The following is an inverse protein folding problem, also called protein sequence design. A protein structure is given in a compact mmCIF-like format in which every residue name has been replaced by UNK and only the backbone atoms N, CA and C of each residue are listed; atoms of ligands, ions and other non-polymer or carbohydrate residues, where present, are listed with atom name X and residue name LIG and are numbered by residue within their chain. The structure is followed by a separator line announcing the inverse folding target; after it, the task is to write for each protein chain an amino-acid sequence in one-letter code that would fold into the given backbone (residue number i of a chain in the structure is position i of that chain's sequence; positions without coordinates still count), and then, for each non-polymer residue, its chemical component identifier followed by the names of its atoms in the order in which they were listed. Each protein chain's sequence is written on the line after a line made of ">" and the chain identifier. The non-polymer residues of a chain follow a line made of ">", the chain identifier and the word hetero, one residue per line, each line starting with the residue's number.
data_IF_767117865873
#
_entry.id   IF_767117865873
#
_cell.length_a   1.000
_cell.length_b   1.000
_cell.length_c   1.000
_cell.angle_alpha   90.00
_cell.angle_beta   90.00
_cell.angle_gamma   90.00
#
_symmetry.space_group_name_H-M   'P 1'
#
loop_
_entity.id
_entity.type
_entity.pdbx_description
1 polymer ?
#
# COMPACT_ATOMS: atom_id res chain seq x y z
N UNK A 1 -22.32 10.34 -70.05
CA UNK A 1 -22.93 9.43 -69.76
C UNK A 1 -21.60 8.17 -68.84
N UNK A 2 -22.34 7.48 -67.83
CA UNK A 2 -21.19 6.72 -66.93
C UNK A 2 -20.56 7.10 -66.13
N UNK A 3 -20.37 7.45 -64.79
CA UNK A 3 -20.37 6.21 -63.71
C UNK A 3 -19.06 5.40 -63.58
N UNK A 4 -17.98 5.47 -62.61
CA UNK A 4 -18.29 4.38 -60.58
C UNK A 4 -17.39 5.50 -60.23
N UNK A 5 -18.21 5.52 -59.17
CA UNK A 5 -17.41 5.92 -58.09
C UNK A 5 -17.06 4.55 -57.08
N UNK A 6 -16.17 4.21 -57.43
CA UNK A 6 -14.77 3.85 -56.44
C UNK A 6 -14.50 3.58 -54.63
N UNK A 7 -15.55 3.12 -53.94
CA UNK A 7 -15.40 3.54 -52.11
C UNK A 7 -14.09 2.82 -52.33
N UNK A 8 -13.22 3.53 -51.23
CA UNK A 8 -12.08 3.51 -50.44
C UNK A 8 -13.28 2.31 -48.90
N UNK A 9 -12.92 1.30 -48.84
CA UNK A 9 -13.32 0.67 -47.50
C UNK A 9 -12.04 1.00 -46.75
N UNK A 10 -12.37 1.80 -45.33
CA UNK A 10 -11.03 1.91 -44.63
C UNK A 10 -11.67 0.67 -43.93
N UNK A 11 -11.00 -0.30 -43.62
CA UNK A 11 -10.94 -1.78 -42.57
C UNK A 11 -10.38 -0.93 -41.53
N UNK A 12 -11.19 -0.45 -40.20
CA UNK A 12 -10.74 -0.23 -38.85
C UNK A 12 -10.21 -1.13 -38.52
N UNK A 13 -9.19 -1.96 -38.82
CA UNK A 13 -8.22 -2.89 -37.79
C UNK A 13 -8.57 -2.09 -36.41
N UNK A 14 -9.84 -2.84 -35.77
CA UNK A 14 -9.56 -2.41 -33.90
C UNK A 14 -8.13 -3.24 -33.66
N UNK A 15 -7.83 -1.79 -32.72
CA UNK A 15 -6.30 -2.26 -31.88
C UNK A 15 -7.19 -2.74 -30.41
N UNK A 16 -7.62 -4.23 -30.33
CA UNK A 16 -8.04 -5.03 -29.12
C UNK A 16 -7.09 -4.94 -28.67
N UNK A 17 -6.55 -3.81 -27.70
CA UNK A 17 -6.04 -3.53 -25.89
C UNK A 17 -6.25 -4.81 -25.96
N UNK A 18 -4.89 -5.43 -25.08
CA UNK A 18 -5.59 -6.63 -24.04
C UNK A 18 -5.22 -5.83 -22.81
N UNK A 19 -6.59 -5.64 -22.78
CA UNK A 19 -7.27 -5.31 -21.04
C UNK A 19 -6.15 -6.08 -20.14
N UNK A 20 -5.15 -6.04 -19.61
CA UNK A 20 -4.60 -6.89 -18.51
C UNK A 20 -4.92 -6.33 -17.58
N UNK A 21 -6.09 -7.22 -16.75
CA UNK A 21 -6.61 -7.02 -15.58
C UNK A 21 -5.71 -7.32 -14.87
N UNK A 22 -5.35 -5.88 -13.87
CA UNK A 22 -3.64 -5.59 -13.37
C UNK A 22 -4.61 -6.90 -12.20
N UNK A 23 -3.89 -7.50 -11.81
CA UNK A 23 -3.95 -8.42 -10.80
C UNK A 23 -3.36 -7.61 -9.50
N UNK A 24 -4.53 -7.30 -8.72
CA UNK A 24 -4.12 -6.00 -7.61
C UNK A 24 -4.47 -6.72 -6.52
N UNK A 25 -3.63 -8.58 -6.69
CA UNK A 25 -3.84 -9.22 -5.40
C UNK A 25 -4.73 -9.67 -4.71
N UNK A 26 -5.09 -10.54 -3.89
CA UNK A 26 -5.91 -10.71 -2.59
C UNK A 26 -6.01 -9.84 -1.42
N UNK A 27 -7.26 -9.09 -0.86
CA UNK A 27 -7.51 -8.44 -0.60
C UNK A 27 -7.76 -8.87 1.23
N UNK A 28 -6.10 -9.18 2.08
CA UNK A 28 -6.12 -9.50 3.49
C UNK A 28 -7.39 -8.58 4.17
N UNK A 29 -6.88 -7.36 3.84
CA UNK A 29 -7.77 -6.40 5.36
C UNK A 29 -7.18 -4.99 5.43
N UNK A 30 -7.14 -4.46 6.37
CA UNK A 30 -6.82 -3.15 6.70
C UNK A 30 -6.03 -2.91 7.98
N UNK A 31 -4.91 -2.29 7.78
CA UNK A 31 -3.97 -1.61 8.54
C UNK A 31 -3.65 -0.18 9.38
N UNK A 32 -4.55 0.19 10.32
CA UNK A 32 -4.83 1.03 10.52
C UNK A 32 -3.30 1.53 11.77
N UNK A 33 -2.92 2.50 11.47
CA UNK A 33 -1.45 2.66 11.97
C UNK A 33 -1.88 4.48 12.84
N UNK A 34 -1.32 4.46 14.28
CA UNK A 34 -1.21 5.69 14.46
C UNK A 34 0.31 5.91 14.66
N UNK A 35 0.42 7.28 14.56
CA UNK A 35 1.99 7.95 15.12
C UNK A 35 1.69 8.55 16.40
N UNK A 36 2.02 8.77 17.22
CA UNK A 36 2.33 8.78 18.57
C UNK A 36 2.78 10.67 18.68
N UNK A 37 2.06 10.98 18.66
CA UNK A 37 2.20 12.72 19.28
C UNK A 37 3.11 13.67 19.93
N UNK A 38 4.18 14.28 19.23
CA UNK A 38 5.39 14.82 20.17
C UNK A 38 5.90 15.68 19.62
N UNK A 39 6.39 16.73 20.21
CA UNK A 39 7.32 17.52 19.55
C UNK A 39 8.57 17.19 19.33
N UNK A 40 9.16 16.82 18.03
CA UNK A 40 10.27 16.57 17.78
C UNK A 40 10.55 16.21 15.98
N UNK A 41 10.67 17.07 15.30
CA UNK A 41 11.37 16.15 13.82
C UNK A 41 13.08 16.73 13.36
N UNK A 42 13.62 16.04 13.52
CA UNK A 42 15.13 16.40 12.87
C UNK A 42 15.21 15.21 12.06
N UNK A 43 15.39 15.82 10.28
CA UNK A 43 15.76 14.84 9.60
C UNK A 43 16.26 13.19 10.00
N UNK A 44 15.96 12.12 9.89
CA UNK A 44 16.47 11.18 9.98
C UNK A 44 16.06 10.50 12.06
N UNK A 45 15.01 11.17 12.44
CA UNK A 45 14.39 10.79 13.71
C UNK A 45 13.36 9.23 13.41
N UNK A 46 13.32 8.20 13.92
CA UNK A 46 12.02 7.28 14.10
C UNK A 46 11.17 7.64 15.22
N UNK A 47 10.11 7.40 14.56
CA UNK A 47 8.73 7.61 15.58
C UNK A 47 8.05 6.08 15.42
N UNK A 48 7.74 5.79 16.67
CA UNK A 48 7.08 4.95 17.54
C UNK A 48 5.58 4.68 16.99
N UNK A 49 5.10 3.63 16.26
CA UNK A 49 3.66 4.00 15.69
C UNK A 49 3.26 2.45 16.21
N UNK A 50 1.18 2.50 17.05
CA UNK A 50 0.89 1.36 17.16
C UNK A 50 -0.22 1.30 15.62
N UNK A 51 -0.57 0.03 15.55
CA UNK A 51 -0.89 -0.81 14.25
C UNK A 51 -2.40 -1.50 15.06
N UNK A 52 -3.41 -1.17 13.92
CA UNK A 52 -4.31 -2.76 14.84
C UNK A 52 -4.71 -2.91 12.84
N UNK A 53 -4.64 -4.25 12.92
CA UNK A 53 -4.70 -4.97 11.46
C UNK A 53 -5.93 -5.84 11.69
N UNK A 54 -6.90 -5.32 10.80
CA UNK A 54 -8.46 -5.31 10.60
C UNK A 54 -8.59 -6.48 9.13
N UNK A 55 -9.16 -7.96 9.74
CA UNK A 55 -9.01 -8.73 8.79
C UNK A 55 -9.89 -8.91 7.76
N UNK A 56 -10.12 -8.72 6.63
CA UNK A 56 -11.18 -9.11 5.53
C UNK A 56 -11.70 -9.87 5.90
N UNK A 57 -11.29 -11.42 6.23
CA UNK A 57 -12.01 -12.76 7.03
C UNK A 57 -12.22 -12.44 8.08
N UNK A 58 -14.04 -12.70 8.28
CA UNK A 58 -13.97 -12.41 9.94
C UNK A 58 -14.22 -13.50 10.93
N UNK A 59 -13.44 -14.67 10.33
CA UNK A 59 -13.22 -15.50 11.09
C UNK A 59 -11.78 -15.30 12.41
N UNK A 60 -11.05 -14.66 11.32
CA UNK A 60 -10.13 -13.55 12.31
C UNK A 60 -10.36 -12.48 13.12
N UNK A 61 -9.69 -12.41 14.62
CA UNK A 61 -9.52 -10.91 15.41
C UNK A 61 -9.17 -9.87 14.83
N UNK A 62 -9.26 -8.90 15.27
CA UNK A 62 -8.50 -7.67 14.95
C UNK A 62 -6.76 -7.85 15.45
N UNK A 63 -5.59 -7.68 14.83
CA UNK A 63 -4.76 -8.30 15.59
C UNK A 63 -3.35 -7.00 15.97
N UNK A 64 -3.19 -6.42 17.08
CA UNK A 64 -2.20 -5.57 17.34
C UNK A 64 -0.74 -5.62 17.21
N UNK A 65 -0.67 -4.72 16.50
CA UNK A 65 1.12 -4.60 15.98
C UNK A 65 1.69 -3.05 16.38
N UNK A 66 2.75 -3.20 16.34
CA UNK A 66 3.60 -2.20 17.25
C UNK A 66 5.14 -1.90 15.75
N UNK A 67 5.41 -0.62 16.50
CA UNK A 67 6.86 -0.82 15.29
C UNK A 67 7.07 0.86 14.85
N UNK A 68 7.99 1.06 13.97
CA UNK A 68 8.70 2.44 13.56
C UNK A 68 8.91 2.82 12.58
N UNK A 69 8.74 4.36 12.16
CA UNK A 69 8.89 4.61 10.63
C UNK A 69 9.61 5.48 10.64
N UNK A 70 10.61 5.31 9.62
CA UNK A 70 11.92 5.96 9.88
C UNK A 70 12.25 6.51 8.57
N UNK A 71 11.47 6.81 7.64
CA UNK A 71 11.59 7.79 6.68
C UNK A 71 10.32 8.60 5.77
N UNK A 72 10.34 10.10 6.83
CA UNK A 72 9.32 10.53 5.89
C UNK A 72 9.34 11.22 4.46
N UNK A 73 8.79 11.40 3.43
CA UNK A 73 9.01 12.01 2.22
C UNK A 73 8.62 13.41 2.37
N UNK A 74 8.44 14.45 3.46
CA UNK A 74 7.68 15.46 3.59
C UNK A 74 8.17 15.81 5.00
N UNK A 75 8.74 16.96 5.68
CA UNK A 75 9.41 17.67 6.56
C UNK A 75 8.10 17.73 7.13
N UNK A 76 7.53 16.83 7.93
CA UNK A 76 6.26 17.06 8.78
C UNK A 76 7.13 17.56 10.12
N UNK A 77 6.61 19.09 10.36
CA UNK A 77 6.94 19.82 11.24
C UNK A 77 6.42 19.39 12.88
N UNK A 78 6.35 20.00 14.08
CA UNK A 78 5.10 19.53 14.35
C UNK A 78 4.67 18.54 14.65
N UNK A 79 4.40 17.27 14.87
CA UNK A 79 3.45 15.72 14.49
C UNK A 79 2.06 16.36 15.28
N UNK A 80 1.56 16.73 14.69
CA UNK A 80 0.01 16.56 15.27
C UNK A 80 -0.25 15.20 14.97
N UNK A 81 -1.32 14.57 15.95
CA UNK A 81 -1.42 13.02 16.32
C UNK A 81 -1.54 13.10 14.72
N UNK A 82 -1.41 11.88 13.65
CA UNK A 82 -1.48 11.55 12.43
C UNK A 82 -1.21 10.28 12.67
N UNK A 83 -2.41 9.46 11.46
CA UNK A 83 -2.56 8.12 10.70
C UNK A 83 -2.18 7.84 9.53
N UNK A 84 -1.87 6.24 9.32
CA UNK A 84 -1.44 5.88 8.48
C UNK A 84 -2.53 4.69 8.22
N UNK A 85 -3.33 4.62 7.03
CA UNK A 85 -4.62 3.58 6.55
C UNK A 85 -3.65 3.00 5.48
N UNK A 86 -4.07 1.89 5.63
CA UNK A 86 -3.01 1.01 4.30
C UNK A 86 -4.24 -0.15 4.10
N UNK A 87 -4.19 -0.82 2.96
CA UNK A 87 -5.14 -1.86 2.26
C UNK A 87 -3.65 -2.92 2.20
N UNK A 88 -4.02 -3.93 2.51
CA UNK A 88 -3.15 -5.32 3.00
C UNK A 88 -3.22 -5.87 1.68
N UNK A 89 -2.24 -6.72 0.66
CA UNK A 89 -2.86 -7.54 -0.44
C UNK A 89 -1.44 -8.34 0.07
N UNK A 90 -2.09 -9.29 -0.90
CA UNK A 90 -0.95 -10.56 -1.19
C UNK A 90 -1.30 -11.48 -2.25
N UNK A 91 -0.34 -11.61 -3.36
CA UNK A 91 -0.59 -12.75 -4.22
C UNK A 91 -1.02 -14.27 -4.06
N UNK A 92 -0.71 -14.30 -2.75
CA UNK A 92 -1.15 -15.79 -2.21
C UNK A 92 -2.07 -15.81 -1.30
N UNK A 93 -2.71 -17.19 -1.75
CA UNK A 93 -4.20 -17.61 -0.87
C UNK A 93 -3.67 -18.17 0.41
N UNK A 94 -4.51 -18.08 1.43
CA UNK A 94 -4.42 -18.45 2.53
C UNK A 94 -3.24 -18.41 3.48
N UNK A 95 -2.21 -17.16 3.20
CA UNK A 95 -1.01 -17.06 3.69
C UNK A 95 -1.13 -16.46 4.99
N UNK A 96 -2.58 -16.13 5.67
CA UNK A 96 -2.65 -15.11 6.77
C UNK A 96 -2.25 -16.51 8.02
N UNK A 97 -1.44 -15.55 8.94
CA UNK A 97 -1.91 -16.63 10.29
C UNK A 97 -0.90 -15.05 11.39
N UNK A 98 -1.49 -15.34 12.63
CA UNK A 98 -1.22 -14.36 13.55
C UNK A 98 0.35 -13.83 13.08
N UNK A 99 1.03 -12.43 13.06
CA UNK A 99 1.67 -11.92 13.33
C UNK A 99 2.17 -11.85 11.61
N UNK A 100 2.18 -12.51 10.62
CA UNK A 100 2.32 -12.53 9.59
C UNK A 100 2.39 -10.96 8.59
N UNK A 101 2.44 -10.04 9.15
CA UNK A 101 2.10 -8.82 8.78
C UNK A 101 3.76 -8.25 9.38
N UNK A 102 4.25 -8.73 10.16
CA UNK A 102 5.31 -8.12 11.08
C UNK A 102 6.28 -9.13 10.53
N UNK A 103 7.42 -7.40 10.34
CA UNK A 103 8.79 -7.23 9.19
C UNK A 103 8.80 -5.91 8.74
N UNK A 104 9.96 -5.63 7.63
CA UNK A 104 10.10 -4.48 7.36
C UNK A 104 9.49 -4.07 6.05
N UNK A 105 8.97 -2.79 6.13
CA UNK A 105 8.17 -2.52 4.93
C UNK A 105 9.04 -1.37 3.87
N UNK A 106 9.13 -1.68 2.93
CA UNK A 106 10.00 -0.44 2.19
C UNK A 106 9.12 -0.15 0.74
N UNK A 107 9.52 1.54 0.26
CA UNK A 107 8.40 1.77 -0.24
C UNK A 107 9.23 1.02 -1.79
N UNK A 108 7.87 1.16 -2.95
CA UNK A 108 8.68 0.19 -3.76
C UNK A 108 9.54 1.33 -4.89
N UNK A 109 11.20 1.65 -4.84
CA UNK A 109 11.78 2.20 -5.46
C UNK A 109 10.95 1.96 -7.04
N UNK A 110 11.46 3.06 -8.34
CA UNK A 110 11.04 2.33 -9.77
C UNK A 110 11.80 1.45 -9.85
N UNK A 111 12.79 0.53 -8.78
CA UNK A 111 13.84 -0.72 -9.58
C UNK A 111 12.47 -1.84 -8.81
N UNK A 112 12.14 -1.49 -7.38
CA UNK A 112 11.12 -2.87 -6.91
C UNK A 112 10.07 -2.63 -7.73
N UNK A 113 9.51 -1.66 -8.28
CA UNK A 113 8.18 -2.09 -9.34
C UNK A 113 8.16 -2.70 -10.02
N UNK A 114 9.69 -2.31 -10.66
CA UNK A 114 9.90 -3.33 -12.26
C UNK A 114 10.03 -5.11 -11.85
N UNK A 115 10.47 -5.36 -10.39
CA UNK A 115 10.93 -6.31 -10.15
C UNK A 115 9.08 -7.34 -9.18
N UNK A 116 8.28 -6.42 -8.85
CA UNK A 116 7.27 -6.98 -8.01
C UNK A 116 5.91 -6.75 -8.78
N UNK A 117 6.07 -5.97 -9.85
CA UNK A 117 4.63 -5.62 -10.44
C UNK A 117 3.76 -4.88 -9.61
N UNK A 118 4.30 -4.25 -8.65
CA UNK A 118 3.46 -3.50 -7.79
C UNK A 118 3.88 -2.27 -8.08
N UNK A 119 2.15 -1.38 -8.44
CA UNK A 119 2.62 0.42 -8.48
C UNK A 119 3.48 1.01 -7.92
N UNK A 120 3.09 2.15 -8.32
CA UNK A 120 3.82 4.00 -7.98
C UNK A 120 3.16 3.71 -6.27
N UNK A 121 3.71 3.92 -5.23
CA UNK A 121 3.40 4.34 -4.23
C UNK A 121 2.88 2.89 -3.39
N UNK A 122 3.49 2.21 -3.46
CA UNK A 122 3.10 0.98 -2.16
C UNK A 122 4.11 0.50 -1.80
N UNK A 123 4.14 0.26 -0.80
CA UNK A 123 5.22 -0.54 0.48
C UNK A 123 5.20 -2.18 0.40
N UNK A 124 5.93 -2.82 0.30
CA UNK A 124 6.42 -4.29 0.39
C UNK A 124 7.40 -5.07 1.38
N UNK A 125 6.62 -5.77 2.00
CA UNK A 125 7.46 -6.26 3.13
C UNK A 125 6.60 -7.59 4.03
N UNK A 126 6.82 -7.39 5.29
CA UNK A 126 6.12 -8.39 5.75
C UNK A 126 7.20 -9.97 6.02
N UNK A 127 6.13 -11.21 6.40
CA UNK A 127 6.91 -12.03 6.21
C UNK A 127 7.18 -12.10 5.44
N UNK A 128 8.49 -13.10 4.75
CA UNK A 128 8.85 -13.39 3.37
C UNK A 128 8.90 -12.50 2.51
N UNK A 129 8.60 -11.24 2.53
CA UNK A 129 8.04 -10.26 1.48
C UNK A 129 6.82 -10.42 0.56
N UNK A 130 5.88 -11.36 1.58
CA UNK A 130 4.73 -11.41 0.73
C UNK A 130 3.07 -10.60 0.48
N UNK A 131 3.49 -9.17 1.04
CA UNK A 131 2.70 -8.79 1.73
C UNK A 131 2.99 -7.41 1.17
N UNK A 132 2.05 -6.69 0.25
CA UNK A 132 2.24 -5.15 0.04
C UNK A 132 1.02 -4.05 0.06
N UNK A 133 1.04 -3.16 0.86
CA UNK A 133 0.26 -1.92 1.29
C UNK A 133 0.34 -1.37 0.60
N UNK A 134 -0.86 -0.60 0.33
CA UNK A 134 -1.53 0.39 -0.28
C UNK A 134 -2.25 1.02 -0.01
N UNK A 135 -1.75 2.59 0.25
CA UNK A 135 -2.45 3.57 0.93
C UNK A 135 -3.68 4.00 0.77
N UNK A 136 -4.59 4.13 1.56
CA UNK A 136 -5.27 4.35 1.30
C UNK A 136 -6.02 5.81 1.58
N UNK A 137 -6.25 6.58 0.51
CA UNK A 137 -6.31 7.86 0.00
C UNK A 137 -7.86 8.50 0.86
N UNK A 138 -7.85 8.64 1.84
CA UNK A 138 -8.91 8.81 3.07
C UNK A 138 -8.57 10.32 4.03
N UNK A 139 -9.59 11.16 3.90
CA UNK A 139 -9.69 11.88 5.14
C UNK A 139 -9.96 11.59 6.05
N UNK A 140 -9.73 11.71 7.46
CA UNK A 140 -9.71 11.28 8.56
C UNK A 140 -10.33 12.23 9.24
N UNK A 141 -11.55 11.70 10.13
CA UNK A 141 -11.84 12.46 11.57
C UNK A 141 -10.76 12.65 12.17
N UNK A 142 -9.82 11.94 12.59
CA UNK A 142 -8.86 11.98 13.44
C UNK A 142 -7.41 12.63 12.93
N UNK A 143 -7.22 12.90 12.03
CA UNK A 143 -6.48 13.42 11.01
C UNK A 143 -6.08 12.99 9.44
N UNK A 144 -5.21 13.96 9.07
CA UNK A 144 -5.01 13.71 7.69
C UNK A 144 -4.14 12.12 7.27
N UNK A 145 -4.33 11.32 6.56
CA UNK A 145 -3.58 10.06 6.18
C UNK A 145 -2.32 10.57 5.37
N UNK A 146 -1.18 10.27 6.15
CA UNK A 146 0.00 9.99 5.49
C UNK A 146 0.69 9.27 5.29
N UNK A 147 -0.07 8.26 4.75
CA UNK A 147 0.71 7.12 4.28
C UNK A 147 1.51 7.16 2.72
N UNK A 148 0.97 8.12 2.15
CA UNK A 148 1.41 8.24 0.78
C UNK A 148 3.09 9.04 0.68
N UNK A 149 3.15 9.70 2.19
CA UNK A 149 4.43 10.22 2.30
C UNK A 149 5.31 9.03 3.04
N UNK A 150 4.87 7.96 3.69
CA UNK A 150 5.87 7.32 4.32
C UNK A 150 6.76 6.13 3.32
N UNK A 151 8.11 6.25 3.11
CA UNK A 151 9.00 5.56 2.55
C UNK A 151 9.60 4.24 2.59
N UNK A 152 9.84 4.02 4.08
CA UNK A 152 10.10 2.94 4.79
C UNK A 152 9.59 2.82 6.54
N UNK A 153 8.80 1.94 7.19
CA UNK A 153 8.38 1.35 8.17
C UNK A 153 8.74 0.19 8.69
N UNK A 154 9.01 -0.33 10.25
CA UNK A 154 8.77 -2.01 10.46
C UNK A 154 7.56 -1.89 11.16
N UNK A 155 6.89 -3.20 11.53
CA UNK A 155 6.02 -3.84 11.98
C UNK A 155 6.56 -4.92 12.88
N UNK A 156 5.96 -4.92 14.00
CA UNK A 156 6.50 -6.53 15.21
C UNK A 156 5.00 -6.89 15.55
N UNK A 157 5.07 -7.70 16.06
CA UNK A 157 3.55 -8.44 16.35
C UNK A 157 3.79 -8.30 17.67
N UNK A 158 2.91 -8.26 18.54
CA UNK A 158 2.36 -8.12 20.14
C UNK A 158 2.18 -9.82 20.20
N UNK A 159 1.92 -10.64 19.50
CA UNK A 159 1.78 -12.04 19.61
C UNK A 159 3.36 -12.79 19.49
N UNK A 160 3.58 -13.62 20.65
CA UNK A 160 4.75 -14.05 20.39
C UNK A 160 4.98 -15.44 20.33
#
# INVERSE_FOLDING_TARGET
>A
MQKTIIAAVIAAAGCAGTAYAQDQGVELGVLDCAIGGGTGFIFGSSKDLSCTFTPADKTFAPEAYFGAVNKYGLDIGTTKQSVMRWLVLTPLKNIYAPGALAGDYVGASAELTAAVGAGANLLVGGSAQAFTLQPLSVQTQSGINIAIGVAQFQLRSTEN
#
